data_IF_024255354610
#
_entry.id   IF_024255354610
#
_cell.length_a   1.000
_cell.length_b   1.000
_cell.length_c   1.000
_cell.angle_alpha   90.00
_cell.angle_beta   90.00
_cell.angle_gamma   90.00
#
_symmetry.space_group_name_H-M   'P 1'
#
loop_
_entity.id
_entity.type
_entity.pdbx_description
1 polymer ?
#
# COMPACT_ATOMS: atom_id res chain seq x y z
N UNK A 1 -35.77 -35.73 10.44
CA UNK A 1 -34.38 -35.40 10.49
C UNK A 1 -34.58 -34.34 10.98
N UNK A 2 -33.30 -34.03 11.84
CA UNK A 2 -33.41 -32.53 12.63
C UNK A 2 -32.58 -31.85 11.26
N UNK A 3 -33.09 -30.21 11.55
CA UNK A 3 -32.70 -29.10 10.37
C UNK A 3 -31.75 -28.35 11.32
N UNK A 4 -31.08 -28.00 10.72
CA UNK A 4 -29.90 -26.41 11.36
C UNK A 4 -30.90 -25.91 12.34
N UNK A 5 -31.88 -25.26 11.20
CA UNK A 5 -33.48 -24.72 12.19
C UNK A 5 -34.08 -25.04 13.08
N UNK A 6 -33.83 -25.61 13.91
CA UNK A 6 -34.61 -26.65 14.64
C UNK A 6 -33.76 -26.09 15.83
N UNK A 7 -32.53 -25.75 15.84
CA UNK A 7 -31.63 -25.01 17.15
C UNK A 7 -32.02 -24.20 17.65
N UNK A 8 -31.86 -24.01 19.21
CA UNK A 8 -32.17 -22.94 19.74
C UNK A 8 -31.34 -21.38 19.05
N UNK A 9 -31.61 -19.81 19.76
CA UNK A 9 -31.08 -18.76 18.81
C UNK A 9 -29.73 -18.97 19.09
N UNK A 10 -29.71 -19.27 20.49
CA UNK A 10 -28.38 -19.43 20.81
C UNK A 10 -26.88 -20.31 20.56
N UNK A 11 -27.54 -21.67 20.27
CA UNK A 11 -26.47 -22.35 19.69
C UNK A 11 -26.20 -21.82 18.46
N UNK A 12 -27.47 -20.96 17.54
CA UNK A 12 -27.14 -20.49 16.18
C UNK A 12 -26.62 -19.41 16.18
N UNK A 13 -26.69 -18.48 16.92
CA UNK A 13 -25.45 -17.40 17.40
C UNK A 13 -24.17 -17.84 17.34
N UNK A 14 -24.07 -19.13 18.49
CA UNK A 14 -22.11 -19.94 18.57
C UNK A 14 -22.00 -20.59 17.02
N UNK A 15 -22.94 -21.04 16.24
CA UNK A 15 -22.51 -21.79 15.04
C UNK A 15 -22.13 -20.49 14.09
N UNK A 16 -22.82 -19.66 14.21
CA UNK A 16 -22.03 -18.20 13.09
C UNK A 16 -21.15 -17.48 13.90
N UNK A 17 -20.36 -17.61 14.73
CA UNK A 17 -19.03 -17.38 15.49
C UNK A 17 -18.08 -18.02 15.70
N UNK A 18 -18.48 -18.95 14.99
CA UNK A 18 -17.77 -20.56 14.80
C UNK A 18 -17.21 -20.23 13.10
N UNK A 19 -17.77 -19.56 11.74
CA UNK A 19 -17.51 -19.32 10.67
C UNK A 19 -16.01 -19.02 10.12
N UNK A 20 -15.37 -19.17 9.36
CA UNK A 20 -13.89 -18.54 8.96
C UNK A 20 -14.19 -16.89 8.36
N UNK A 21 -15.08 -16.97 8.18
CA UNK A 21 -15.03 -15.56 7.25
C UNK A 21 -16.33 -14.74 7.63
N UNK A 22 -16.43 -13.55 6.89
CA UNK A 22 -17.35 -12.52 6.95
C UNK A 22 -18.08 -12.85 6.27
N UNK A 23 -17.73 -13.10 4.95
CA UNK A 23 -18.61 -13.94 3.66
C UNK A 23 -19.01 -15.25 4.03
N UNK A 24 -18.27 -15.63 4.82
CA UNK A 24 -19.73 -17.25 5.50
C UNK A 24 -20.52 -17.07 6.15
N UNK A 25 -20.84 -16.24 6.92
CA UNK A 25 -21.92 -15.75 7.86
C UNK A 25 -23.24 -14.87 6.76
N UNK A 26 -22.58 -13.78 5.67
CA UNK A 26 -23.57 -13.74 4.94
C UNK A 26 -23.91 -14.76 4.15
N UNK A 27 -23.42 -15.33 3.97
CA UNK A 27 -24.18 -16.78 3.12
C UNK A 27 -24.23 -17.92 3.67
N UNK A 28 -24.32 -18.09 4.85
CA UNK A 28 -25.05 -19.28 5.82
C UNK A 28 -26.66 -18.35 6.13
N UNK A 29 -26.39 -16.96 6.65
CA UNK A 29 -27.61 -16.08 6.67
C UNK A 29 -28.70 -16.02 5.26
N UNK A 30 -28.38 -15.90 3.88
CA UNK A 30 -28.76 -15.66 2.74
C UNK A 30 -29.65 -17.40 2.54
N UNK A 31 -29.25 -18.46 3.35
CA UNK A 31 -29.63 -19.57 3.15
C UNK A 31 -31.29 -19.85 3.20
N UNK A 32 -31.82 -19.16 4.67
CA UNK A 32 -33.05 -19.24 4.44
C UNK A 32 -33.32 -17.83 5.52
N UNK A 33 -34.50 -17.35 5.73
CA UNK A 33 -35.35 -16.87 6.49
C UNK A 33 -34.76 -16.37 7.80
N UNK A 34 -35.09 -18.03 8.65
CA UNK A 34 -35.02 -17.84 10.11
C UNK A 34 -33.89 -17.54 10.44
N UNK A 35 -32.54 -18.02 9.63
CA UNK A 35 -31.23 -17.57 9.90
C UNK A 35 -30.84 -16.64 9.56
N UNK A 36 -31.40 -15.46 8.49
CA UNK A 36 -31.44 -14.19 8.13
C UNK A 36 -31.99 -13.65 9.58
N UNK A 37 -32.85 -14.07 10.39
CA UNK A 37 -32.95 -12.79 11.55
C UNK A 37 -32.41 -12.94 12.47
N UNK A 38 -31.29 -14.13 12.55
CA UNK A 38 -30.47 -14.03 14.00
C UNK A 38 -29.59 -12.53 13.60
N UNK A 39 -28.76 -12.60 12.54
CA UNK A 39 -28.14 -11.67 12.05
C UNK A 39 -29.37 -10.25 11.62
N UNK A 40 -29.98 -10.08 11.66
CA UNK A 40 -30.69 -8.86 11.82
C UNK A 40 -31.15 -8.12 12.92
N UNK A 41 -30.59 -8.90 14.00
CA UNK A 41 -30.39 -8.43 15.15
C UNK A 41 -28.91 -7.47 15.69
N UNK A 42 -29.02 -6.22 15.55
CA UNK A 42 -27.34 -5.54 15.18
C UNK A 42 -26.94 -5.52 16.33
N UNK A 43 -27.28 -5.92 17.64
CA UNK A 43 -26.08 -6.24 19.05
C UNK A 43 -25.37 -7.45 18.39
N UNK A 44 -26.55 -8.84 18.09
CA UNK A 44 -25.62 -9.96 18.41
C UNK A 44 -24.89 -10.41 16.62
N UNK A 45 -25.76 -9.36 15.34
CA UNK A 45 -24.67 -8.99 14.47
C UNK A 45 -23.27 -8.62 14.94
N UNK A 46 -23.20 -7.87 15.48
CA UNK A 46 -21.39 -7.58 15.65
C UNK A 46 -20.88 -7.96 16.68
N UNK A 47 -21.21 -8.65 17.46
CA UNK A 47 -21.16 -9.99 18.16
C UNK A 47 -20.14 -10.93 17.69
N UNK A 48 -21.16 -11.35 16.77
CA UNK A 48 -20.84 -12.39 15.74
C UNK A 48 -19.74 -12.02 15.38
N UNK A 49 -19.74 -10.72 14.27
CA UNK A 49 -18.58 -10.23 13.48
C UNK A 49 -17.04 -9.63 14.32
N UNK A 50 -17.03 -9.75 15.34
CA UNK A 50 -16.58 -9.72 16.41
C UNK A 50 -15.63 -10.66 16.62
N UNK A 51 -16.16 -11.64 16.78
CA UNK A 51 -15.25 -12.63 17.23
C UNK A 51 -14.91 -13.74 16.07
N UNK A 52 -15.12 -12.95 14.59
CA UNK A 52 -14.81 -13.74 13.95
C UNK A 52 -13.55 -12.74 13.51
N UNK A 53 -13.80 -11.29 13.10
CA UNK A 53 -12.55 -10.41 12.87
C UNK A 53 -11.58 -11.25 14.21
N UNK A 54 -11.62 -11.16 15.11
CA UNK A 54 -10.70 -11.48 16.25
C UNK A 54 -10.24 -12.82 15.85
N UNK A 55 -10.88 -13.80 15.48
CA UNK A 55 -10.17 -15.28 15.19
C UNK A 55 -9.38 -15.21 13.97
N UNK A 56 -10.02 -14.36 12.87
CA UNK A 56 -9.38 -15.54 11.43
C UNK A 56 -8.32 -14.44 11.07
N UNK A 57 -7.04 -14.80 10.38
CA UNK A 57 -5.90 -14.47 10.35
C UNK A 57 -6.08 -13.32 9.08
N UNK A 58 -7.53 -13.17 8.15
CA UNK A 58 -7.55 -12.10 7.49
C UNK A 58 -7.59 -10.99 7.70
N UNK A 59 -7.91 -10.45 8.81
CA UNK A 59 -8.38 -9.60 10.11
C UNK A 59 -6.70 -9.09 10.73
N UNK A 60 -5.69 -9.48 11.11
CA UNK A 60 -4.55 -9.42 11.79
C UNK A 60 -3.98 -8.46 11.76
N UNK A 61 -3.80 -7.89 10.65
CA UNK A 61 -3.46 -6.37 10.78
C UNK A 61 -4.55 -5.61 10.54
N UNK A 62 -6.07 -5.63 10.85
CA UNK A 62 -7.23 -4.99 10.90
C UNK A 62 -6.84 -3.73 12.03
N UNK A 63 -7.18 -4.52 13.44
CA UNK A 63 -6.80 -4.36 14.45
C UNK A 63 -5.78 -2.44 14.65
N UNK A 64 -4.74 -2.92 14.33
CA UNK A 64 -3.81 -2.32 14.37
C UNK A 64 -4.04 -1.27 13.14
N UNK A 65 -4.52 -1.48 12.30
CA UNK A 65 -4.98 -0.10 11.30
C UNK A 65 -5.96 0.78 12.09
N UNK A 66 -7.02 0.12 12.69
CA UNK A 66 -8.42 0.94 13.26
C UNK A 66 -7.16 1.58 14.22
N UNK A 67 -6.34 1.42 14.73
CA UNK A 67 -5.95 2.52 16.05
C UNK A 67 -4.94 3.25 15.24
N UNK A 68 -4.16 3.32 14.36
CA UNK A 68 -3.73 4.08 13.34
C UNK A 68 -4.14 5.63 12.40
N UNK A 69 -5.36 4.61 12.44
CA UNK A 69 -6.32 5.63 11.39
C UNK A 69 -6.82 6.33 12.37
N UNK A 70 -7.37 5.97 13.63
CA UNK A 70 -7.66 6.70 14.84
C UNK A 70 -6.70 7.91 14.84
N UNK A 71 -5.23 7.51 15.07
CA UNK A 71 -4.37 9.02 15.27
C UNK A 71 -4.30 9.51 14.20
N UNK A 72 -4.34 9.02 12.56
CA UNK A 72 -4.06 9.92 11.87
C UNK A 72 -5.34 10.69 11.85
N UNK A 73 -6.34 10.46 11.65
CA UNK A 73 -7.82 11.43 12.50
C UNK A 73 -7.54 12.79 13.43
N UNK A 74 -7.08 12.02 14.04
CA UNK A 74 -6.82 12.78 15.68
C UNK A 74 -5.60 13.91 15.07
N UNK A 75 -4.57 13.60 14.46
CA UNK A 75 -3.66 14.32 13.83
C UNK A 75 -3.81 15.30 13.11
N UNK A 76 -5.38 14.92 12.58
CA UNK A 76 -5.22 15.82 11.38
C UNK A 76 -6.18 17.02 12.03
N UNK A 77 -7.11 16.30 13.26
CA UNK A 77 -8.04 17.63 13.79
C UNK A 77 -7.02 18.39 14.77
N UNK A 78 -6.38 18.09 15.42
CA UNK A 78 -4.65 18.65 15.90
C UNK A 78 -4.90 20.33 14.69
N UNK A 79 -4.27 19.65 13.69
CA UNK A 79 -3.35 20.70 13.19
C UNK A 79 -4.44 21.53 12.27
N UNK A 80 -6.18 21.17 11.97
CA UNK A 80 -6.98 22.18 11.84
C UNK A 80 -7.23 23.16 12.53
N UNK A 81 -7.38 22.94 14.40
CA UNK A 81 -7.24 23.70 15.20
C UNK A 81 -6.04 24.10 15.97
N UNK A 82 -4.92 24.22 14.95
CA UNK A 82 -3.45 25.07 15.48
C UNK A 82 -2.80 25.11 16.52
N UNK A 83 -3.50 23.47 17.18
CA UNK A 83 -2.88 23.50 18.40
C UNK A 83 -1.17 22.82 18.54
N UNK A 84 -0.73 23.44 19.67
CA UNK A 84 0.94 22.58 19.75
C UNK A 84 0.90 21.04 20.23
N UNK A 85 0.75 20.50 18.59
CA UNK A 85 0.39 19.27 18.61
C UNK A 85 1.16 18.27 18.80
N UNK A 86 2.84 18.43 18.39
CA UNK A 86 3.66 17.75 18.55
C UNK A 86 4.61 17.50 19.89
N UNK A 87 4.30 18.13 21.02
CA UNK A 87 4.60 18.41 22.26
C UNK A 87 3.50 17.20 22.96
N UNK A 88 2.10 17.63 22.61
CA UNK A 88 1.24 16.46 22.97
C UNK A 88 1.18 15.12 22.96
N UNK A 89 1.70 14.81 21.84
CA UNK A 89 1.77 13.61 21.12
C UNK A 89 3.02 12.89 21.28
N UNK A 90 4.25 13.35 21.00
CA UNK A 90 5.99 13.17 21.71
C UNK A 90 5.76 12.68 23.19
N UNK A 91 4.49 13.48 23.99
CA UNK A 91 4.48 12.95 25.56
C UNK A 91 4.02 11.94 25.49
N UNK A 92 2.19 11.62 24.54
CA UNK A 92 2.09 10.27 24.69
C UNK A 92 2.47 8.98 24.53
N UNK A 93 3.25 9.06 23.33
CA UNK A 93 4.26 8.77 22.56
C UNK A 93 5.41 8.13 23.82
N UNK A 94 6.47 9.08 24.37
CA UNK A 94 7.58 9.13 24.95
C UNK A 94 6.73 8.06 26.54
N UNK A 95 5.89 8.82 26.78
CA UNK A 95 5.32 7.99 28.28
C UNK A 95 4.39 6.44 28.02
N UNK A 96 4.53 5.87 27.03
CA UNK A 96 4.94 4.21 26.54
C UNK A 96 2.78 4.15 26.74
N UNK A 97 2.51 5.18 26.59
CA UNK A 97 0.91 4.84 27.48
C UNK A 97 -0.27 5.09 27.09
N UNK A 98 0.23 4.74 25.05
CA UNK A 98 -0.73 4.92 24.44
C UNK A 98 -1.00 4.80 23.11
N UNK A 99 -0.08 3.49 22.93
CA UNK A 99 -0.21 2.70 21.42
C UNK A 99 0.05 1.30 22.58
N UNK A 100 -0.71 0.78 23.87
CA UNK A 100 -0.65 -0.37 23.99
C UNK A 100 -2.10 -1.08 22.93
N UNK A 101 -2.03 -1.84 21.46
CA UNK A 101 -2.18 -2.74 21.11
C UNK A 101 -2.99 -3.70 21.77
N UNK A 102 -3.01 -4.02 22.69
CA UNK A 102 -3.30 -5.39 23.52
C UNK A 102 -4.19 -6.03 22.96
N UNK A 103 -4.06 -7.19 22.11
CA UNK A 103 -5.27 -7.57 21.23
C UNK A 103 -6.34 -8.40 21.96
N UNK A 104 -6.07 -8.10 23.79
CA UNK A 104 -7.04 -8.52 24.55
C UNK A 104 -8.09 -6.93 24.73
N UNK A 105 -7.82 -5.84 24.06
CA UNK A 105 -8.62 -5.10 23.82
C UNK A 105 -10.25 -5.38 23.18
N UNK A 106 -11.16 -5.37 23.68
CA UNK A 106 -12.42 -5.25 22.67
C UNK A 106 -12.90 -4.59 22.06
N UNK A 107 -12.27 -5.41 20.42
CA UNK A 107 -12.88 -4.13 19.67
C UNK A 107 -14.10 -3.52 19.49
N UNK A 108 -14.21 -1.98 19.35
CA UNK A 108 -15.09 -1.09 19.57
C UNK A 108 -16.40 -1.87 18.61
N UNK A 109 -17.20 -1.29 18.32
CA UNK A 109 -18.74 -1.75 17.95
C UNK A 109 -18.43 -1.22 16.00
N UNK A 110 -17.47 0.34 16.30
CA UNK A 110 -17.47 1.13 15.18
C UNK A 110 -16.44 0.29 14.33
N UNK A 111 -15.10 0.39 15.16
CA UNK A 111 -14.08 -0.72 14.42
C UNK A 111 -14.53 -1.67 14.17
N UNK A 112 -15.40 -2.47 14.67
CA UNK A 112 -16.06 -3.78 13.60
C UNK A 112 -16.71 -3.24 12.13
N UNK A 113 -17.53 -2.22 12.63
CA UNK A 113 -18.01 -1.72 10.81
C UNK A 113 -16.96 -1.03 9.93
N UNK A 114 -16.08 -0.33 10.70
CA UNK A 114 -14.97 0.25 9.71
C UNK A 114 -14.04 -1.19 9.15
N UNK A 115 -13.66 -2.41 9.78
CA UNK A 115 -13.26 -3.46 8.88
C UNK A 115 -14.28 -4.28 8.29
N UNK A 116 -15.56 -4.16 8.11
CA UNK A 116 -16.28 -4.64 7.58
C UNK A 116 -16.82 -4.31 6.54
N UNK A 117 -16.54 -2.52 6.28
CA UNK A 117 -16.66 -1.51 5.07
C UNK A 117 -15.42 -2.27 4.61
N UNK A 118 -14.15 -2.10 5.14
CA UNK A 118 -13.32 -2.21 4.51
C UNK A 118 -12.75 -3.91 3.46
N UNK A 119 -13.32 -5.03 4.62
CA UNK A 119 -13.26 -5.76 3.87
C UNK A 119 -14.13 -6.36 2.22
N UNK A 120 -15.16 -5.50 2.52
CA UNK A 120 -16.10 -5.16 1.22
C UNK A 120 -15.27 -4.20 0.15
N UNK A 121 -14.95 -3.01 0.49
CA UNK A 121 -14.60 -2.36 0.16
C UNK A 121 -12.96 -2.78 -1.02
N UNK A 122 -11.76 -3.71 0.06
CA UNK A 122 -10.61 -3.83 -1.02
C UNK A 122 -10.75 -4.82 -1.67
N UNK A 123 -12.23 -5.34 -2.04
CA UNK A 123 -12.79 -6.59 -3.00
C UNK A 123 -12.25 -6.21 -4.64
N UNK A 124 -12.34 -4.50 -4.39
CA UNK A 124 -12.30 -3.72 -5.72
C UNK A 124 -10.77 -4.27 -6.48
N UNK A 125 -9.87 -4.39 -5.19
CA UNK A 125 -8.80 -5.11 -5.75
C UNK A 125 -8.56 -6.30 -6.01
N UNK A 126 -9.53 -6.92 -5.73
CA UNK A 126 -8.98 -8.52 -5.88
C UNK A 126 -9.35 -8.71 -7.68
N UNK A 127 -10.72 -7.89 -7.61
CA UNK A 127 -11.34 -7.39 -9.57
C UNK A 127 -9.99 -7.06 -10.08
N UNK A 128 -9.44 -6.14 -9.50
CA UNK A 128 -8.69 -5.83 -10.81
C UNK A 128 -7.16 -6.30 -10.81
N UNK A 129 -7.07 -7.36 -9.78
CA UNK A 129 -5.40 -8.37 -9.71
C UNK A 129 -5.81 -9.71 -10.61
N UNK A 130 -7.82 -10.25 -10.63
CA UNK A 130 -7.51 -11.22 -11.52
C UNK A 130 -8.02 -10.84 -12.72
N UNK A 131 -8.41 -9.27 -13.20
CA UNK A 131 -9.13 -9.14 -14.47
C UNK A 131 -8.36 -9.46 -15.53
N UNK A 132 -6.94 -9.23 -15.53
CA UNK A 132 -5.88 -9.47 -16.41
C UNK A 132 -4.30 -10.40 -15.56
N UNK A 133 -3.64 -11.64 -16.22
CA UNK A 133 -2.35 -11.09 -16.22
C UNK A 133 -1.62 -10.19 -16.13
N UNK A 134 -0.76 -9.88 -15.75
CA UNK A 134 0.13 -8.61 -15.65
C UNK A 134 1.71 -9.33 -16.12
N UNK A 135 2.31 -8.65 -17.28
CA UNK A 135 3.39 -8.62 -17.63
C UNK A 135 4.68 -7.61 -16.63
N UNK A 136 5.85 -7.99 -17.23
CA UNK A 136 6.89 -6.84 -16.81
C UNK A 136 6.67 -5.71 -17.18
N UNK A 137 6.19 -5.49 -18.41
CA UNK A 137 5.78 -4.08 -18.96
C UNK A 137 4.42 -2.90 -18.52
N UNK A 138 3.95 -4.33 -17.22
CA UNK A 138 2.86 -3.78 -16.91
C UNK A 138 3.24 -3.03 -15.42
N UNK A 139 3.95 -2.79 -15.13
CA UNK A 139 5.09 -2.13 -14.25
C UNK A 139 5.61 -1.06 -14.11
N UNK A 140 5.12 0.15 -13.20
CA UNK A 140 6.28 0.99 -13.46
C UNK A 140 6.74 1.59 -11.60
N UNK A 141 7.62 1.04 -11.40
CA UNK A 141 8.56 1.64 -10.39
C UNK A 141 8.98 2.77 -10.02
N UNK A 142 9.18 3.49 -9.04
CA UNK A 142 9.74 4.72 -9.56
C UNK A 142 11.68 4.56 -9.42
N UNK A 143 12.02 3.32 -8.65
CA UNK A 143 13.69 3.42 -9.16
C UNK A 143 14.33 2.86 -10.13
N UNK A 144 13.32 2.40 -10.92
CA UNK A 144 13.48 1.59 -12.31
C UNK A 144 14.64 2.04 -13.45
N UNK A 145 14.13 3.35 -13.18
CA UNK A 145 14.93 4.29 -14.43
C UNK A 145 15.36 5.56 -13.92
N UNK A 146 16.67 5.74 -14.35
CA UNK A 146 17.27 6.72 -14.19
C UNK A 146 17.55 7.77 -15.15
N UNK A 147 17.18 7.55 -17.10
CA UNK A 147 16.61 8.33 -17.61
C UNK A 147 14.67 8.56 -17.69
N UNK A 148 14.93 10.38 -18.14
CA UNK A 148 13.45 10.60 -18.20
C UNK A 148 12.85 10.32 -19.31
N UNK A 149 13.17 10.31 -20.70
CA UNK A 149 12.83 8.91 -22.00
C UNK A 149 12.67 7.74 -21.51
N UNK A 150 13.24 7.18 -20.88
CA UNK A 150 12.91 5.54 -20.80
C UNK A 150 11.75 5.43 -19.75
N UNK A 151 11.77 6.67 -18.84
CA UNK A 151 10.24 7.06 -17.47
C UNK A 151 8.95 7.03 -18.45
N UNK A 152 9.24 8.01 -19.66
CA UNK A 152 8.33 8.08 -20.51
C UNK A 152 7.89 7.12 -21.29
N UNK A 153 8.49 6.64 -22.09
CA UNK A 153 8.24 5.47 -22.85
C UNK A 153 7.48 4.32 -22.09
N UNK A 154 8.33 4.03 -20.71
CA UNK A 154 7.50 2.69 -20.18
C UNK A 154 5.89 3.30 -19.62
N UNK A 155 5.99 4.57 -19.24
CA UNK A 155 4.56 5.33 -18.78
C UNK A 155 3.60 4.76 -20.10
N UNK A 156 4.04 5.34 -20.96
CA UNK A 156 3.30 5.36 -22.37
C UNK A 156 3.04 4.09 -23.16
N UNK A 157 3.86 2.67 -22.50
CA UNK A 157 3.62 1.72 -22.82
C UNK A 157 2.67 0.70 -22.23
N UNK A 158 2.38 1.10 -20.45
CA UNK A 158 2.03 1.01 -19.50
C UNK A 158 0.31 1.46 -20.21
N UNK A 159 0.17 2.76 -20.07
CA UNK A 159 -1.21 3.13 -20.87
C UNK A 159 -1.81 2.22 -21.58
N UNK A 160 -1.24 2.09 -23.28
CA UNK A 160 -0.94 1.47 -24.11
C UNK A 160 -1.95 0.43 -24.54
N UNK A 161 -1.16 -0.60 -23.52
CA UNK A 161 -1.28 -2.27 -22.94
C UNK A 161 -2.57 -2.03 -22.20
N UNK A 162 -3.03 -0.93 -21.70
CA UNK A 162 -4.07 -0.60 -20.19
C UNK A 162 -5.49 -0.61 -21.59
N UNK A 163 -5.50 0.34 -22.49
CA UNK A 163 -6.40 0.61 -23.60
C UNK A 163 -6.66 -0.64 -24.21
N UNK A 164 -5.48 -1.25 -24.88
CA UNK A 164 -5.38 -2.61 -25.83
C UNK A 164 -5.88 -3.95 -24.90
N UNK A 165 -5.91 -3.92 -23.91
CA UNK A 165 -6.04 -5.02 -23.19
C UNK A 165 -7.78 -5.23 -23.22
N UNK A 166 -8.64 -4.24 -23.04
CA UNK A 166 -9.96 -4.48 -23.54
C UNK A 166 -10.76 -5.30 -24.23
N UNK A 167 -9.93 -5.35 -25.16
CA UNK A 167 -10.18 -6.49 -26.32
C UNK A 167 -9.31 -7.71 -26.29
N UNK A 168 -8.28 -7.70 -25.74
CA UNK A 168 -7.51 -9.01 -25.30
C UNK A 168 -7.80 -10.13 -24.59
N UNK A 169 -7.59 -11.34 -24.98
CA UNK A 169 -7.78 -12.33 -23.91
C UNK A 169 -7.21 -12.48 -22.58
N UNK A 170 -7.94 -12.49 -21.65
CA UNK A 170 -7.62 -11.98 -19.97
C UNK A 170 -6.51 -12.54 -20.28
N UNK A 171 -6.28 -13.16 -20.23
CA UNK A 171 -4.77 -14.09 -19.88
C UNK A 171 -4.53 -15.39 -21.12
N UNK A 172 -2.98 -15.00 -21.25
CA UNK A 172 -2.02 -16.17 -22.37
C UNK A 172 -1.86 -17.16 -22.04
N UNK A 173 -0.69 -17.24 -20.82
CA UNK A 173 -0.63 -18.49 -20.16
C UNK A 173 -1.42 -19.94 -20.03
N UNK A 174 -0.92 -21.03 -20.28
CA UNK A 174 -1.69 -21.87 -20.65
C UNK A 174 -2.09 -22.44 -18.56
N UNK A 175 -0.84 -21.73 -18.29
CA UNK A 175 -1.50 -22.29 -16.38
C UNK A 175 -1.63 -21.51 -16.02
N UNK A 176 -2.23 -20.30 -16.42
CA UNK A 176 -3.08 -19.15 -15.59
C UNK A 176 -4.52 -18.95 -15.94
N UNK A 177 -4.66 -19.90 -16.91
CA UNK A 177 -5.75 -19.90 -17.94
C UNK A 177 -7.33 -19.94 -17.08
N UNK A 178 -6.81 -20.91 -16.11
CA UNK A 178 -7.95 -21.28 -14.90
C UNK A 178 -8.28 -20.47 -13.39
N UNK A 179 -7.16 -19.59 -13.18
CA UNK A 179 -6.62 -18.95 -12.08
C UNK A 179 -8.39 -17.54 -12.06
N UNK A 180 -9.37 -18.00 -12.42
CA UNK A 180 -10.58 -16.89 -12.42
C UNK A 180 -11.06 -16.32 -10.97
N UNK A 181 -10.73 -16.96 -10.19
CA UNK A 181 -11.36 -16.54 -8.50
C UNK A 181 -10.06 -17.04 -7.92
N UNK A 182 -9.76 -16.37 -6.64
CA UNK A 182 -9.56 -16.75 -5.07
C UNK A 182 -9.99 -17.54 -4.86
N UNK A 183 -9.35 -18.45 -3.99
CA UNK A 183 -10.45 -19.48 -2.92
C UNK A 183 -10.27 -18.87 -1.46
N UNK A 184 -10.59 -19.12 -0.67
CA UNK A 184 -11.03 -18.86 0.69
C UNK A 184 -9.68 -18.51 1.47
N UNK A 185 -8.70 -19.04 1.50
CA UNK A 185 -7.41 -18.93 1.82
C UNK A 185 -7.13 -17.87 1.43
N UNK A 186 -6.70 -17.86 0.22
CA UNK A 186 -6.34 -16.95 -0.86
C UNK A 186 -6.86 -15.87 -0.78
N UNK A 187 -8.52 -15.16 -0.46
CA UNK A 187 -8.81 -14.50 -0.10
C UNK A 187 -8.59 -13.44 0.89
N UNK A 188 -8.27 -14.73 1.90
CA UNK A 188 -8.19 -14.26 3.37
C UNK A 188 -6.33 -13.82 3.23
N UNK A 189 -5.57 -13.90 2.98
CA UNK A 189 -4.51 -13.33 2.48
C UNK A 189 -3.60 -12.45 1.46
N UNK A 190 -4.86 -12.28 0.79
CA UNK A 190 -4.81 -10.97 -0.48
C UNK A 190 -5.26 -9.77 0.70
N UNK A 191 -6.27 -9.75 1.53
CA UNK A 191 -7.01 -8.78 2.35
C UNK A 191 -5.81 -8.57 3.44
N UNK A 192 -5.07 -9.11 4.07
CA UNK A 192 -4.24 -9.26 4.94
C UNK A 192 -3.10 -8.40 4.29
N UNK A 193 -2.66 -9.33 3.39
CA UNK A 193 -1.42 -8.41 2.35
C UNK A 193 -1.68 -6.61 2.33
N UNK A 194 -3.05 -6.07 2.04
CA UNK A 194 -3.40 -5.42 1.74
C UNK A 194 -3.29 -4.16 2.91
N UNK A 195 -4.18 -4.93 4.17
CA UNK A 195 -4.03 -4.31 5.44
C UNK A 195 -2.56 -4.05 5.66
N UNK A 196 -2.22 -5.24 5.73
CA UNK A 196 -0.73 -4.95 6.41
C UNK A 196 0.12 -3.88 5.74
N UNK A 197 0.43 -3.68 4.03
CA UNK A 197 1.02 -2.76 3.37
C UNK A 197 0.48 -1.42 3.99
N UNK A 198 -1.02 -1.27 4.26
CA UNK A 198 -2.03 0.20 5.04
C UNK A 198 -1.30 0.26 6.16
N UNK A 199 -1.08 -0.26 6.91
CA UNK A 199 -0.03 0.21 8.08
C UNK A 199 1.20 0.01 8.09
N UNK A 200 1.59 -0.57 7.05
CA UNK A 200 2.83 0.14 6.85
C UNK A 200 3.00 1.98 5.68
N UNK A 201 2.09 1.91 5.70
CA UNK A 201 2.08 2.95 4.97
C UNK A 201 1.49 4.39 5.48
N UNK A 202 0.05 4.24 6.63
CA UNK A 202 -0.07 4.96 7.57
C UNK A 202 1.26 5.37 8.44
N UNK A 203 2.12 4.57 8.78
CA UNK A 203 3.36 4.39 9.57
C UNK A 203 3.77 5.32 9.16
N UNK A 204 4.69 5.41 7.72
CA UNK A 204 5.14 6.19 7.23
C UNK A 204 4.75 7.56 7.15
N UNK A 205 3.07 7.50 6.51
CA UNK A 205 2.59 9.00 6.95
C UNK A 205 2.82 9.26 7.84
N UNK A 206 2.93 9.04 9.02
CA UNK A 206 2.97 9.73 10.25
C UNK A 206 4.25 10.20 10.56
N UNK A 207 5.68 9.23 10.04
CA UNK A 207 6.52 9.62 10.31
C UNK A 207 7.25 11.10 9.18
N UNK A 208 6.15 10.87 7.97
CA UNK A 208 6.73 12.31 7.43
C UNK A 208 5.67 13.38 7.67
N UNK A 209 5.00 13.34 8.65
CA UNK A 209 4.72 14.76 9.30
C UNK A 209 4.95 14.97 10.48
N UNK A 210 5.90 14.61 11.63
CA UNK A 210 6.92 14.71 12.12
C UNK A 210 8.07 16.09 11.99
N UNK A 211 7.91 17.10 12.75
CA UNK A 211 8.65 18.27 12.61
C UNK A 211 10.42 17.97 11.83
N UNK A 212 10.14 18.51 10.87
CA UNK A 212 11.39 18.33 9.65
C UNK A 212 12.10 20.34 9.91
N UNK A 213 13.01 20.67 10.48
CA UNK A 213 14.00 19.54 10.61
C UNK A 213 13.97 19.57 12.38
N UNK A 214 13.87 18.08 12.86
CA UNK A 214 14.14 17.91 14.17
C UNK A 214 15.58 17.01 14.47
N UNK A 215 16.29 18.15 15.31
CA UNK A 215 17.21 17.07 16.01
C UNK A 215 17.57 15.40 16.65
N UNK A 216 15.96 15.84 17.03
CA UNK A 216 15.80 14.27 17.97
C UNK A 216 14.44 13.38 16.85
N UNK A 217 15.24 12.35 16.23
CA UNK A 217 14.00 11.42 15.24
C UNK A 217 14.08 10.57 15.84
N UNK A 218 14.28 10.09 17.14
CA UNK A 218 14.32 9.32 18.01
C UNK A 218 12.98 8.89 17.88
N UNK A 219 11.94 9.44 18.98
CA UNK A 219 11.22 9.23 19.18
C UNK A 219 9.69 8.65 18.37
N UNK A 220 9.64 8.77 17.06
CA UNK A 220 9.32 8.51 15.82
C UNK A 220 9.67 6.97 15.79
N UNK A 221 10.84 6.81 15.59
CA UNK A 221 12.16 5.84 15.34
C UNK A 221 11.30 4.31 16.43
N UNK A 222 11.69 4.87 17.42
CA UNK A 222 11.08 4.28 18.67
C UNK A 222 9.56 3.34 18.70
N UNK A 223 9.00 4.51 17.90
CA UNK A 223 7.60 4.05 18.29
C UNK A 223 7.53 3.05 16.59
N UNK A 224 7.93 3.48 15.46
CA UNK A 224 8.17 2.52 14.42
C UNK A 224 8.65 0.72 15.31
N UNK A 225 10.08 1.33 15.80
CA UNK A 225 10.72 -0.18 16.25
C UNK A 225 9.13 -0.77 17.63
N UNK A 226 9.00 -0.41 17.92
CA UNK A 226 7.51 -0.82 18.53
C UNK A 226 6.48 -1.40 17.73
N UNK A 227 6.04 -0.76 16.81
CA UNK A 227 5.10 -1.38 15.98
C UNK A 227 5.42 -2.22 14.93
N UNK A 228 6.58 -2.54 14.50
CA UNK A 228 7.13 -3.36 14.07
C UNK A 228 7.32 -5.12 14.85
N UNK A 229 7.85 -4.55 15.91
CA UNK A 229 8.08 -6.22 16.85
C UNK A 229 6.51 -6.66 17.41
N UNK A 230 5.47 -5.47 16.97
CA UNK A 230 3.75 -6.27 17.40
C UNK A 230 3.37 -6.67 16.46
N UNK A 231 4.01 -6.35 15.12
CA UNK A 231 3.52 -7.24 13.84
C UNK A 231 4.19 -8.12 14.12
N UNK A 232 5.79 -8.46 14.00
CA UNK A 232 6.72 -9.56 13.85
C UNK A 232 5.97 -10.58 14.75
N UNK A 233 5.46 -10.19 16.25
CA UNK A 233 4.85 -11.31 17.24
C UNK A 233 3.04 -11.78 16.48
N UNK A 234 2.77 -11.40 16.00
CA UNK A 234 1.16 -11.57 15.13
C UNK A 234 1.33 -12.31 14.08
N UNK A 235 2.57 -12.37 13.37
CA UNK A 235 2.62 -13.15 12.24
C UNK A 235 2.77 -14.36 12.25
N UNK A 236 1.50 -15.66 11.93
CA UNK A 236 1.33 -16.72 11.66
C UNK A 236 2.62 -17.60 10.67
N UNK A 237 2.30 -17.01 9.72
CA UNK A 237 3.43 -17.57 7.93
C UNK A 237 4.36 -16.65 7.74
N UNK A 238 5.64 -16.30 8.54
CA UNK A 238 6.01 -15.46 8.13
C UNK A 238 6.78 -15.25 6.75
N UNK A 239 7.48 -16.24 6.13
CA UNK A 239 7.53 -15.67 4.55
C UNK A 239 6.65 -15.85 3.86
N UNK A 240 5.62 -15.83 3.89
CA UNK A 240 4.24 -16.21 2.90
C UNK A 240 3.83 -14.70 3.24
N UNK A 241 3.71 -14.00 4.11
CA UNK A 241 3.19 -12.91 4.28
C UNK A 241 3.77 -12.20 3.94
N UNK A 242 5.40 -11.63 4.47
CA UNK A 242 6.28 -11.21 3.40
C UNK A 242 6.63 -11.01 1.84
N UNK A 243 5.95 -12.23 1.31
CA UNK A 243 5.96 -12.52 -0.21
C UNK A 243 4.93 -12.13 -0.22
N UNK A 244 3.58 -11.97 0.30
CA UNK A 244 2.05 -11.72 -0.26
C UNK A 244 2.07 -9.93 -0.13
N UNK A 245 2.92 -9.52 0.81
CA UNK A 245 3.22 -8.29 1.09
C UNK A 245 3.73 -7.00 0.13
N UNK A 246 4.86 -8.05 -0.55
CA UNK A 246 5.57 -7.70 -1.50
C UNK A 246 4.86 -7.28 -3.29
N UNK A 247 4.85 -8.62 -2.99
CA UNK A 247 3.55 -9.02 -4.23
C UNK A 247 2.47 -7.22 -4.46
N UNK A 248 2.07 -7.55 -3.40
CA UNK A 248 0.29 -6.20 -3.52
C UNK A 248 1.41 -4.78 -3.32
N UNK A 249 2.70 -4.88 -2.47
CA UNK A 249 3.05 -3.27 -3.30
C UNK A 249 3.71 -3.17 -4.21
N UNK A 250 4.47 -3.79 -4.96
CA UNK A 250 4.28 -3.98 -6.47
C UNK A 250 2.51 -3.76 -7.26
N UNK A 251 1.70 -4.23 -7.15
CA UNK A 251 0.67 -4.20 -7.24
C UNK A 251 -0.12 -3.15 -7.29
N UNK A 252 -0.18 -2.26 -6.06
CA UNK A 252 -0.61 -1.23 -5.39
C UNK A 252 0.08 0.00 -6.42
N UNK A 253 1.53 -0.37 -6.15
CA UNK A 253 2.27 1.30 -6.23
C UNK A 253 2.86 1.06 -7.37
N UNK A 254 3.32 -0.06 -8.10
CA UNK A 254 3.79 -0.01 -9.36
C UNK A 254 3.01 -0.44 -10.29
N UNK A 255 1.66 -0.90 -10.62
CA UNK A 255 0.97 -0.95 -10.96
C UNK A 255 -0.44 -0.11 -11.53
N UNK A 256 -1.52 -0.42 -10.14
CA UNK A 256 -2.57 0.79 -10.25
C UNK A 256 -2.48 1.74 -10.25
N UNK A 257 -1.44 2.37 -8.91
CA UNK A 257 -1.00 3.86 -8.87
C UNK A 257 -0.56 4.41 -10.54
N UNK A 258 0.86 3.68 -11.33
CA UNK A 258 0.58 4.63 -12.33
C UNK A 258 -0.12 4.58 -13.41
N UNK A 259 -1.23 3.25 -13.50
CA UNK A 259 -2.13 3.37 -14.31
C UNK A 259 -3.33 4.39 -14.42
N UNK A 260 -3.60 4.98 -13.11
CA UNK A 260 -4.79 5.49 -12.57
C UNK A 260 -3.69 7.30 -12.65
N UNK A 261 -2.56 7.54 -13.01
CA UNK A 261 -2.31 8.62 -11.88
C UNK A 261 -2.30 9.59 -13.11
N UNK A 262 -3.22 9.65 -14.54
CA UNK A 262 -3.53 10.53 -15.30
C UNK A 262 -4.79 11.03 -14.55
N UNK A 263 -5.55 10.82 -13.84
CA UNK A 263 -6.63 11.26 -12.94
C UNK A 263 -6.38 12.16 -12.08
N UNK A 264 -5.23 11.83 -11.70
CA UNK A 264 -4.88 13.54 -10.88
C UNK A 264 -3.52 14.21 -11.80
N UNK A 265 -3.44 13.79 -13.08
CA UNK A 265 -2.91 15.05 -13.89
C UNK A 265 -3.36 16.16 -13.58
N UNK A 266 -2.49 17.38 -14.06
CA UNK A 266 -3.44 18.93 -14.05
C UNK A 266 -4.05 19.11 -13.33
N UNK A 267 -3.88 18.51 -11.49
CA UNK A 267 -4.72 19.25 -10.59
C UNK A 267 -3.76 20.12 -9.55
N UNK A 268 -4.12 21.21 -9.25
CA UNK A 268 -2.94 21.89 -8.27
C UNK A 268 -2.52 21.38 -7.29
N UNK A 269 -1.25 21.58 -7.17
CA UNK A 269 -0.58 20.55 -6.58
C UNK A 269 -0.47 21.15 -5.29
N UNK A 270 -1.12 22.22 -4.67
CA UNK A 270 -1.69 22.98 -3.18
C UNK A 270 -2.98 22.26 -2.40
N UNK A 271 -3.37 21.08 -3.44
CA UNK A 271 -4.14 20.18 -2.46
C UNK A 271 -3.59 18.65 -2.48
N UNK A 272 -2.73 18.25 -3.35
CA UNK A 272 -1.88 16.92 -3.77
C UNK A 272 -0.47 16.88 -3.60
N UNK A 273 0.20 16.48 -2.79
CA UNK A 273 1.90 16.75 -2.72
C UNK A 273 2.04 15.99 -4.47
N UNK A 274 2.82 17.10 -5.38
CA UNK A 274 2.88 16.42 -6.16
C UNK A 274 1.81 16.12 -7.33
N UNK A 275 1.50 16.69 -8.12
CA UNK A 275 0.77 16.40 -9.69
C UNK A 275 1.92 16.66 -10.57
N UNK A 276 1.74 16.25 -11.98
CA UNK A 276 2.34 15.96 -12.91
C UNK A 276 1.60 16.51 -13.96
N UNK A 277 2.01 16.77 -15.20
CA UNK A 277 1.24 17.77 -16.45
C UNK A 277 1.23 16.73 -17.41
N UNK A 278 -0.38 16.38 -17.41
CA UNK A 278 -0.99 15.41 -19.10
C UNK A 278 -0.37 15.83 -20.23
N UNK A 279 0.36 17.45 -20.62
CA UNK A 279 0.65 18.11 -21.39
C UNK A 279 2.09 17.79 -22.17
N UNK A 280 3.00 17.46 -22.63
CA UNK A 280 4.61 17.75 -22.38
C UNK A 280 4.89 19.01 -22.75
N UNK A 281 4.20 20.21 -22.75
CA UNK A 281 4.53 21.80 -22.95
C UNK A 281 5.64 22.21 -22.64
N UNK A 282 6.03 21.81 -21.72
CA UNK A 282 7.41 22.37 -20.97
C UNK A 282 8.07 21.26 -21.35
N UNK A 283 8.45 20.54 -22.31
CA UNK A 283 9.37 18.93 -22.63
C UNK A 283 8.95 18.12 -21.83
N UNK A 284 9.22 16.93 -22.45
CA UNK A 284 8.95 15.47 -21.95
C UNK A 284 9.64 15.47 -20.45
N UNK A 285 11.10 15.63 -20.46
CA UNK A 285 12.18 15.37 -19.26
C UNK A 285 11.22 15.92 -17.99
N UNK A 286 11.11 17.21 -18.14
CA UNK A 286 10.21 18.00 -17.11
C UNK A 286 8.89 17.34 -16.42
N UNK A 287 7.70 17.03 -17.37
CA UNK A 287 7.01 16.19 -17.66
C UNK A 287 6.97 14.72 -16.27
N UNK A 288 8.22 13.93 -17.26
CA UNK A 288 8.85 13.01 -16.32
C UNK A 288 9.38 12.89 -14.67
N UNK A 289 9.98 14.30 -14.97
CA UNK A 289 10.66 14.60 -13.63
C UNK A 289 9.01 14.47 -12.22
N UNK A 290 8.20 15.27 -12.78
CA UNK A 290 6.97 15.57 -12.17
C UNK A 290 6.31 13.69 -11.83
N UNK A 291 6.39 13.18 -13.10
CA UNK A 291 5.26 11.97 -12.87
C UNK A 291 6.62 11.11 -12.01
N UNK A 292 7.91 11.03 -12.05
CA UNK A 292 8.40 10.48 -10.95
C UNK A 292 8.40 10.73 -9.84
N UNK A 293 8.22 12.21 -9.40
CA UNK A 293 7.84 13.01 -8.16
C UNK A 293 6.55 12.21 -7.60
N UNK A 294 5.31 12.58 -8.32
CA UNK A 294 4.09 11.85 -7.86
C UNK A 294 4.33 10.53 -7.95
N UNK A 295 4.95 9.40 -8.18
CA UNK A 295 4.78 8.28 -8.26
C UNK A 295 5.68 7.92 -6.35
N UNK A 296 6.82 8.50 -5.90
CA UNK A 296 7.35 8.71 -5.01
C UNK A 296 6.65 8.93 -4.06
N UNK A 297 5.73 9.97 -4.25
CA UNK A 297 4.67 10.92 -3.25
C UNK A 297 3.18 9.86 -2.94
N UNK A 298 3.20 9.44 -4.30
CA UNK A 298 1.93 8.35 -4.10
C UNK A 298 2.00 7.15 -3.58
N UNK A 299 3.29 6.44 -3.54
CA UNK A 299 3.86 5.16 -2.80
C UNK A 299 3.96 5.52 -0.77
N UNK A 300 3.84 7.02 -0.86
CA UNK A 300 4.06 7.69 1.14
C UNK A 300 2.63 8.15 0.89
N UNK A 301 1.98 8.78 0.19
CA UNK A 301 0.41 9.35 1.03
C UNK A 301 -0.83 8.79 0.54
N UNK A 302 -0.68 8.31 -0.57
CA UNK A 302 -2.14 7.42 -1.27
C UNK A 302 -2.44 6.02 -0.72
N UNK A 303 -3.31 5.68 0.17
CA UNK A 303 -3.94 4.42 0.89
C UNK A 303 -4.13 3.47 -0.16
N UNK A 304 -4.53 2.49 -0.16
CA UNK A 304 -5.46 1.17 -0.68
C UNK A 304 -6.59 2.14 -1.01
N UNK A 305 -7.74 2.66 -0.35
CA UNK A 305 -8.85 3.51 -0.76
C UNK A 305 -8.63 4.15 -1.68
N UNK A 306 -7.45 5.21 -1.64
CA UNK A 306 -7.29 6.26 -2.68
C UNK A 306 -7.29 5.71 -3.81
N UNK A 307 -6.24 4.75 -4.39
CA UNK A 307 -6.10 3.96 -5.02
C UNK A 307 -7.53 3.42 -5.81
N UNK A 308 -8.12 2.55 -5.11
CA UNK A 308 -9.60 2.22 -5.95
C UNK A 308 -10.48 3.52 -6.57
N UNK A 309 -10.42 4.72 -5.25
CA UNK A 309 -11.21 5.85 -6.05
C UNK A 309 -9.93 6.37 -7.14
N UNK A 310 -9.19 6.12 -7.35
CA UNK A 310 -8.66 6.52 -8.76
C UNK A 310 -9.04 6.11 -10.12
N UNK A 311 -8.81 4.30 -9.66
CA UNK A 311 -9.58 3.54 -10.69
C UNK A 311 -10.70 3.88 -10.89
N UNK A 312 -11.80 3.36 -10.17
CA UNK A 312 -13.41 4.13 -10.59
C UNK A 312 -13.77 5.30 -10.99
N UNK A 313 -12.66 6.35 -10.51
CA UNK A 313 -12.88 7.21 -11.31
C UNK A 313 -12.16 7.69 -12.98
N UNK A 314 -11.01 6.67 -13.15
CA UNK A 314 -10.52 6.31 -14.00
C UNK A 314 -11.53 5.84 -15.17
N UNK A 315 -12.37 5.16 -14.64
CA UNK A 315 -13.49 3.77 -15.09
C UNK A 315 -14.32 4.94 -15.57
N UNK A 316 -15.18 5.55 -14.78
CA UNK A 316 -16.05 6.74 -14.72
C UNK A 316 -15.86 7.50 -15.65
N UNK A 317 -14.43 8.19 -15.95
CA UNK A 317 -14.41 9.47 -16.91
C UNK A 317 -14.17 8.98 -17.77
N UNK A 318 -14.12 7.59 -18.36
CA UNK A 318 -14.21 6.86 -19.97
C UNK A 318 -15.50 7.06 -20.43
N UNK A 319 -16.95 7.05 -18.89
CA UNK A 319 -18.35 7.04 -19.76
C UNK A 319 -19.05 8.49 -19.65
N UNK A 320 -18.27 9.11 -20.59
CA UNK A 320 -19.55 10.64 -20.57
C UNK A 320 -21.03 10.56 -20.01
N UNK A 321 -21.21 11.46 -19.27
CA UNK A 321 -20.68 13.19 -19.08
C UNK A 321 -20.11 13.23 -17.80
N UNK A 322 -19.32 12.44 -16.80
CA UNK A 322 -18.98 12.51 -15.27
C UNK A 322 -17.69 13.73 -15.58
N UNK A 323 -17.73 14.59 -14.52
CA UNK A 323 -16.59 16.05 -14.60
C UNK A 323 -15.72 14.80 -14.26
N UNK A 324 -14.33 15.85 -14.08
CA UNK A 324 -13.00 15.29 -13.28
C UNK A 324 -12.71 16.31 -12.19
N UNK A 325 -13.81 15.67 -10.92
CA UNK A 325 -13.41 16.72 -9.42
C UNK A 325 -12.92 15.88 -8.81
N UNK A 326 -11.74 16.34 -7.88
CA UNK A 326 -10.85 15.72 -7.23
C UNK A 326 -11.62 15.44 -6.42
N UNK A 327 -11.29 14.12 -5.28
CA UNK A 327 -12.20 13.58 -4.18
C UNK A 327 -12.12 14.39 -2.87
N UNK A 328 -12.52 14.79 -2.16
CA UNK A 328 -12.78 15.82 -0.99
C UNK A 328 -12.00 15.01 0.00
N UNK A 329 -12.06 13.54 0.38
CA UNK A 329 -11.21 12.53 0.57
C UNK A 329 -9.79 13.43 1.12
N UNK A 330 -9.38 13.26 0.08
CA UNK A 330 -8.02 13.47 -0.78
C UNK A 330 -7.30 15.00 -0.80
N UNK A 331 -8.12 15.79 -0.82
CA UNK A 331 -7.82 17.09 -0.46
C UNK A 331 -7.49 17.38 1.10
N UNK A 332 -8.39 16.66 1.99
CA UNK A 332 -7.84 16.80 3.35
C UNK A 332 -6.98 15.73 4.06
N UNK A 333 -6.64 14.73 3.30
CA UNK A 333 -6.16 13.39 3.87
C UNK A 333 -4.32 13.48 3.86
N UNK A 334 -4.65 14.57 2.60
CA UNK A 334 -3.00 14.35 2.12
C UNK A 334 -2.22 15.49 2.14
N UNK A 335 -2.30 16.10 3.30
CA UNK A 335 -1.76 17.73 2.92
C UNK A 335 -0.31 17.28 3.81
N UNK A 336 0.79 17.41 2.70
CA UNK A 336 2.25 17.54 3.43
C UNK A 336 2.59 18.71 4.61
N UNK A 337 2.93 18.52 5.50
CA UNK A 337 3.27 19.51 6.72
C UNK A 337 3.03 20.96 6.27
N UNK A 338 1.78 21.06 6.59
CA UNK A 338 1.31 22.95 6.33
C UNK A 338 2.81 24.06 6.14
N UNK A 339 3.81 24.06 6.88
CA UNK A 339 4.71 24.49 6.49
C UNK A 339 5.40 24.77 5.09
N UNK A 340 4.87 23.21 4.78
CA UNK A 340 5.74 23.66 3.36
C UNK A 340 4.75 23.11 1.93
N UNK A 341 3.58 23.76 2.04
CA UNK A 341 2.56 23.93 1.20
C UNK A 341 2.80 24.10 -0.25
N UNK A 342 2.67 23.97 -1.09
CA UNK A 342 2.89 24.27 -2.66
C UNK A 342 1.87 25.64 -2.76
N UNK A 343 2.17 26.94 -3.51
CA UNK A 343 1.85 27.87 -3.82
C UNK A 343 0.39 27.66 -3.89
N UNK A 344 -0.73 28.29 -4.28
CA UNK A 344 -2.23 27.95 -4.74
C UNK A 344 -1.99 28.52 -6.06
N UNK A 345 -1.05 28.92 -6.91
CA UNK A 345 -0.91 29.54 -8.51
C UNK A 345 0.18 29.05 -9.42
N UNK A 346 0.71 28.26 -8.59
CA UNK A 346 2.15 27.63 -9.64
C UNK A 346 1.37 26.87 -10.36
N UNK A 347 0.81 26.66 -11.37
CA UNK A 347 0.97 25.82 -12.52
C UNK A 347 2.19 25.46 -12.89
N UNK A 348 2.44 24.25 -12.89
CA UNK A 348 3.67 23.68 -13.17
C UNK A 348 4.58 23.92 -14.69
N UNK A 349 3.36 24.80 -15.45
CA UNK A 349 3.53 24.85 -16.40
C UNK A 349 4.84 26.77 -16.73
N UNK A 350 3.83 27.59 -15.84
CA UNK A 350 4.14 28.83 -15.58
C UNK A 350 5.92 29.19 -15.11
N UNK A 351 6.45 28.09 -14.60
CA UNK A 351 7.50 27.94 -13.81
C UNK A 351 8.50 27.70 -15.21
N UNK A 352 9.13 28.97 -16.13
CA UNK A 352 10.46 28.82 -16.63
C UNK A 352 10.91 29.91 -16.61
N UNK A 353 11.63 30.09 -15.87
CA UNK A 353 12.89 31.21 -15.83
C UNK A 353 14.06 30.25 -15.83
N UNK A 354 14.60 30.65 -17.67
CA UNK A 354 15.86 30.45 -18.07
C UNK A 354 17.47 30.34 -17.01
N UNK A 355 17.33 30.78 -15.89
CA UNK A 355 19.01 31.34 -15.32
C UNK A 355 17.88 31.87 -13.33
N UNK A 356 17.48 30.58 -12.68
CA UNK A 356 18.21 31.19 -11.10
C UNK A 356 17.05 29.84 -10.39
N UNK A 357 18.14 29.92 -8.99
CA UNK A 357 17.57 29.07 -8.12
C UNK A 357 15.98 28.88 -7.58
N UNK A 358 14.88 28.51 -8.26
CA UNK A 358 13.16 28.51 -8.03
C UNK A 358 13.15 27.97 -6.95
N UNK A 359 12.42 28.80 -5.80
CA UNK A 359 11.59 28.38 -4.77
C UNK A 359 11.15 27.27 -4.87
N UNK A 360 10.45 26.84 -5.93
CA UNK A 360 9.97 25.50 -5.89
C UNK A 360 11.02 24.07 -6.02
N UNK A 361 12.13 24.22 -6.22
CA UNK A 361 13.03 23.71 -6.19
C UNK A 361 13.50 22.97 -4.83
N UNK A 362 13.76 24.09 -4.06
CA UNK A 362 13.80 23.67 -2.56
C UNK A 362 12.81 23.19 -1.85
N UNK A 363 11.28 23.34 -2.46
CA UNK A 363 10.35 22.97 -1.62
C UNK A 363 10.10 21.19 -2.03
N UNK A 364 10.33 20.90 -3.65
CA UNK A 364 10.31 19.77 -3.59
C UNK A 364 11.37 18.76 -3.33
N UNK A 365 12.39 19.57 -3.12
CA UNK A 365 13.76 18.82 -2.14
C UNK A 365 13.54 18.50 -0.79
N UNK A 366 12.49 19.63 -0.42
CA UNK A 366 12.01 19.50 1.14
C UNK A 366 11.58 18.18 1.58
N UNK A 367 10.14 18.08 0.40
CA UNK A 367 9.00 16.68 0.09
C UNK A 367 9.94 15.71 0.08
N UNK A 368 10.74 15.52 -0.85
CA UNK A 368 11.83 14.09 -1.13
C UNK A 368 12.73 13.46 0.30
N UNK A 369 13.13 14.90 0.49
CA UNK A 369 13.63 14.92 2.02
C UNK A 369 12.75 14.20 3.39
N UNK A 370 11.29 14.78 3.25
CA UNK A 370 10.20 14.00 4.19
C UNK A 370 9.93 12.93 3.98
N UNK A 371 10.10 12.45 2.58
CA UNK A 371 9.41 11.06 2.14
C UNK A 371 10.66 10.18 2.35
N UNK A 372 11.76 10.15 2.27
CA UNK A 372 13.13 9.36 2.43
C UNK A 372 13.18 9.50 3.42
N UNK A 373 13.17 10.26 4.62
CA UNK A 373 13.14 10.25 6.44
C UNK A 373 12.06 9.51 6.82
N UNK A 374 10.74 8.93 6.23
CA UNK A 374 9.74 8.23 6.29
C UNK A 374 9.60 6.97 5.97
N UNK A 375 10.84 6.53 5.06
CA UNK A 375 11.10 5.45 4.56
C UNK A 375 11.80 4.42 6.25
N UNK A 376 11.19 3.03 6.11
CA UNK A 376 11.46 2.06 7.10
C UNK A 376 12.61 2.22 7.15
N UNK A 377 13.87 1.72 6.05
CA UNK A 377 15.07 1.40 6.45
C UNK A 377 16.50 2.44 6.76
N UNK A 378 15.63 3.46 6.41
CA UNK A 378 16.39 4.72 6.64
C UNK A 378 16.21 4.95 7.92
N UNK A 379 14.68 4.78 8.26
CA UNK A 379 14.60 5.28 9.95
C UNK A 379 15.04 3.52 11.11
N UNK A 380 15.25 2.51 10.83
CA UNK A 380 16.03 1.73 11.01
C UNK A 380 17.63 1.59 10.78
N UNK A 381 18.70 1.87 9.75
CA UNK A 381 19.49 1.39 9.93
C UNK A 381 20.49 2.66 9.40
N UNK A 382 20.35 3.74 9.43
CA UNK A 382 21.21 4.86 9.03
C UNK A 382 20.80 5.85 9.38
N UNK A 383 21.27 7.46 9.80
CA UNK A 383 20.97 8.61 9.74
C UNK A 383 21.10 8.96 8.09
N UNK A 384 19.65 9.71 8.19
CA UNK A 384 19.18 10.02 6.33
C UNK A 384 20.13 11.43 6.21
N UNK A 385 20.90 10.59 4.91
CA UNK A 385 21.63 11.41 3.90
C UNK A 385 21.01 12.71 2.87
N UNK A 386 20.63 13.64 4.22
CA UNK A 386 19.65 14.35 3.50
C UNK A 386 20.16 15.37 2.10
N UNK A 387 19.46 15.12 0.94
CA UNK A 387 19.54 15.31 -0.03
C UNK A 387 20.30 17.05 0.02
N UNK A 388 21.21 17.75 -0.33
CA UNK A 388 21.62 18.88 0.01
C UNK A 388 21.44 19.93 -1.09
N UNK A 389 20.81 20.75 -1.47
CA UNK A 389 20.69 21.73 -2.28
C UNK A 389 22.67 21.89 -2.73
N UNK A 390 22.93 21.42 -3.65
CA UNK A 390 24.00 21.75 -4.26
C UNK A 390 23.98 23.15 -5.69
N UNK A 391 24.23 23.87 -4.85
CA UNK A 391 23.85 24.95 -6.20
C UNK A 391 24.93 25.13 -7.37
N UNK A 392 25.92 24.16 -7.48
CA UNK A 392 27.01 23.81 -8.59
C UNK A 392 26.61 22.66 -9.72
N UNK A 393 25.79 22.13 -8.85
CA UNK A 393 25.25 21.23 -10.00
C UNK A 393 23.52 20.97 -10.74
N UNK A 394 24.10 21.58 -11.77
CA UNK A 394 22.65 21.72 -12.55
C UNK A 394 22.51 20.20 -12.62
N UNK A 395 21.19 19.44 -12.52
CA UNK A 395 21.14 18.08 -13.06
C UNK A 395 21.04 18.56 -14.41
N UNK A 396 21.63 17.26 -15.53
CA UNK A 396 21.50 17.07 -16.57
C UNK A 396 19.79 17.51 -17.52
N UNK A 397 19.60 18.08 -18.20
CA UNK A 397 18.27 18.37 -18.61
C UNK A 397 17.44 16.94 -18.71
N UNK A 398 18.02 15.64 -19.12
CA UNK A 398 17.45 14.08 -18.99
C UNK A 398 16.92 13.85 -18.22
N UNK A 399 18.07 14.10 -17.09
CA UNK A 399 18.41 12.88 -15.45
C UNK A 399 16.93 13.52 -14.81
N UNK A 400 16.52 11.95 -14.14
CA UNK A 400 15.60 11.84 -13.26
C UNK A 400 16.33 12.44 -11.66
N UNK A 401 15.41 12.76 -11.08
CA UNK A 401 15.82 12.90 -9.61
C UNK A 401 16.60 12.17 -8.81
N UNK A 402 18.02 11.59 -8.29
CA UNK A 402 18.71 10.77 -7.85
C UNK A 402 17.74 10.29 -6.58
N UNK A 403 17.10 10.12 -6.20
CA UNK A 403 16.24 9.87 -4.81
C UNK A 403 15.89 8.33 -4.61
N UNK A 404 16.66 7.89 -3.59
CA UNK A 404 16.02 6.65 -2.68
C UNK A 404 15.20 6.25 -2.17
N UNK A 405 14.09 5.83 -2.42
CA UNK A 405 12.74 5.14 -1.86
C UNK A 405 13.06 3.76 -1.52
N UNK A 406 13.53 3.34 -0.37
CA UNK A 406 14.02 1.82 0.25
C UNK A 406 12.93 1.24 0.67
N UNK A 407 11.80 1.70 0.64
CA UNK A 407 10.30 1.20 0.96
C UNK A 407 10.21 -0.77 0.22
N UNK A 408 10.74 -0.23 -1.23
CA UNK A 408 10.77 -1.68 -2.09
C UNK A 408 11.90 -2.54 -1.57
N UNK A 409 13.11 -2.13 -1.49
CA UNK A 409 14.28 -2.87 -1.14
C UNK A 409 14.25 -3.60 0.34
N UNK A 410 13.75 -2.60 1.38
CA UNK A 410 13.21 -3.12 2.64
C UNK A 410 12.01 -4.06 2.38
N UNK A 411 11.42 -4.29 2.02
CA UNK A 411 9.81 -5.36 2.08
C UNK A 411 10.54 -6.60 1.17
N UNK A 412 11.47 -6.26 -0.24
CA UNK A 412 12.28 -7.35 -0.27
C UNK A 412 13.29 -8.03 0.66
N UNK A 413 13.96 -7.25 1.30
CA UNK A 413 14.79 -7.82 2.10
C UNK A 413 14.08 -8.56 3.37
N UNK A 414 12.95 -8.26 4.02
CA UNK A 414 12.05 -9.14 4.76
C UNK A 414 11.91 -9.95 4.30
N UNK A 415 10.94 -10.68 2.81
CA UNK A 415 10.92 -11.79 2.15
C UNK A 415 12.95 -12.74 2.45
N UNK A 416 13.61 -12.12 1.39
CA UNK A 416 14.96 -12.94 2.10
C UNK A 416 15.28 -13.04 3.22
N UNK A 417 14.95 -12.25 4.30
CA UNK A 417 15.33 -12.53 5.76
C UNK A 417 14.18 -13.56 6.19
N UNK A 418 12.95 -13.50 6.01
CA UNK A 418 12.49 -14.39 6.52
C UNK A 418 12.50 -15.96 5.72
N UNK A 419 13.31 -16.02 4.57
CA UNK A 419 13.74 -17.06 4.14
C UNK A 419 15.08 -17.61 4.54
N UNK A 420 15.82 -17.12 4.52
CA UNK A 420 17.32 -17.24 5.56
C UNK A 420 17.23 -17.75 6.59
N UNK A 421 15.91 -17.29 7.42
CA UNK A 421 16.01 -17.89 9.01
C UNK A 421 16.00 -19.38 8.68
N UNK A 422 15.25 -20.13 7.58
CA UNK A 422 14.74 -20.98 7.79
C UNK A 422 15.35 -22.06 6.64
N UNK A 423 16.17 -21.43 6.17
CA UNK A 423 16.89 -22.35 4.95
C UNK A 423 17.66 -23.28 5.52
N UNK A 424 18.16 -24.19 4.74
CA UNK A 424 18.90 -26.05 5.32
C UNK A 424 20.55 -24.86 5.33
N UNK A 425 20.41 -25.26 6.85
CA UNK A 425 21.84 -25.03 7.03
C UNK A 425 23.08 -26.23 6.51
N UNK A 426 23.46 -25.94 5.14
CA UNK A 426 24.40 -26.53 4.86
C UNK A 426 25.31 -26.45 3.42
N UNK A 427 23.80 -26.24 2.82
CA UNK A 427 24.18 -25.59 1.17
C UNK A 427 24.90 -24.65 1.58
N UNK A 428 26.35 -23.72 0.45
CA UNK A 428 26.95 -22.90 0.31
C UNK A 428 25.30 -21.74 0.14
N UNK A 429 25.56 -20.88 1.17
CA UNK A 429 24.78 -19.82 1.18
C UNK A 429 25.25 -19.14 -0.63
N UNK A 430 24.60 -19.49 -1.60
CA UNK A 430 24.78 -18.66 -2.86
C UNK A 430 24.04 -17.68 -2.86
N UNK A 431 23.60 -16.79 -3.82
CA UNK A 431 23.40 -15.49 -3.76
C UNK A 431 21.88 -15.23 -3.78
N UNK A 432 21.23 -15.88 -2.75
CA UNK A 432 19.61 -16.02 -2.88
C UNK A 432 18.93 -14.46 -3.57
N UNK A 433 19.59 -13.37 -3.78
CA UNK A 433 19.01 -11.90 -4.26
C UNK A 433 19.36 -12.21 -5.53
N UNK A 434 19.82 -12.50 -6.01
CA UNK A 434 20.49 -13.00 -7.81
C UNK A 434 19.26 -14.10 -8.24
N UNK A 435 19.11 -15.59 -7.45
CA UNK A 435 17.90 -16.51 -7.49
C UNK A 435 16.36 -15.46 -7.59
N UNK A 436 16.48 -14.65 -6.59
CA UNK A 436 15.37 -13.65 -6.70
C UNK A 436 15.00 -12.97 -7.67
N UNK A 437 16.25 -12.29 -8.21
CA UNK A 437 16.04 -11.10 -9.31
C UNK A 437 15.36 -12.23 -10.64
N UNK A 438 16.44 -13.09 -11.18
CA UNK A 438 15.98 -14.12 -11.96
C UNK A 438 14.60 -14.42 -12.34
N UNK A 439 14.17 -14.83 -10.81
CA UNK A 439 12.92 -16.01 -10.80
C UNK A 439 11.44 -14.96 -10.74
N UNK A 440 12.15 -13.66 -9.74
CA UNK A 440 10.61 -13.18 -9.64
C UNK A 440 9.98 -11.99 -10.23
N UNK A 441 11.27 -11.26 -11.03
CA UNK A 441 11.57 -10.16 -11.98
C UNK A 441 11.21 -10.80 -13.14
N UNK A 442 11.85 -11.88 -13.96
CA UNK A 442 12.15 -12.46 -14.95
C UNK A 442 11.21 -13.46 -15.56
N UNK A 443 10.84 -14.42 -14.68
CA UNK A 443 10.06 -15.12 -15.40
C UNK A 443 8.58 -14.66 -14.89
N UNK A 444 8.21 -13.27 -13.95
CA UNK A 444 6.83 -12.84 -14.23
C UNK A 444 6.12 -13.59 -12.95
N UNK A 445 6.51 -14.21 -11.97
CA UNK A 445 6.06 -14.72 -11.44
C UNK A 445 5.31 -14.35 -9.92
N UNK A 446 5.46 -13.33 -10.22
CA UNK A 446 4.97 -12.09 -8.78
C UNK A 446 3.65 -12.18 -8.66
N UNK A 447 2.99 -11.74 -10.51
CA UNK A 447 1.56 -12.09 -10.26
C UNK A 447 0.85 -13.58 -9.82
N UNK A 448 1.53 -14.59 -9.75
CA UNK A 448 1.09 -15.73 -9.73
C UNK A 448 1.37 -16.22 -7.69
N UNK A 449 1.39 -15.04 -6.97
CA UNK A 449 1.90 -15.12 -5.94
C UNK A 449 0.95 -16.40 -5.14
N UNK A 450 -0.40 -16.24 -5.32
CA UNK A 450 -1.53 -16.75 -4.22
C UNK A 450 -1.66 -18.15 -4.95
N UNK A 451 -1.50 -18.34 -6.34
CA UNK A 451 -1.33 -19.64 -6.92
C UNK A 451 -0.30 -21.10 -6.33
N UNK A 452 0.93 -20.23 -6.33
CA UNK A 452 2.43 -21.07 -6.42
C UNK A 452 2.76 -20.97 -5.18
N UNK A 453 1.99 -20.26 -4.41
CA UNK A 453 3.08 -19.84 -2.67
C UNK A 453 1.61 -20.14 -1.87
N UNK A 454 0.68 -21.07 -2.71
CA UNK A 454 -0.59 -21.85 -1.60
C UNK A 454 0.26 -22.08 -0.09
N UNK A 455 0.76 -22.08 0.63
CA UNK A 455 0.96 -22.58 1.72
C UNK A 455 3.00 -21.47 2.17
N UNK A 456 3.03 -21.70 3.26
CA UNK A 456 4.61 -21.41 3.48
C UNK A 456 5.39 -22.56 3.24
N UNK A 457 5.31 -23.58 3.00
CA UNK A 457 5.62 -24.71 3.10
C UNK A 457 6.69 -24.93 1.49
N UNK A 458 5.15 -24.58 0.34
CA UNK A 458 5.24 -24.08 -0.78
C UNK A 458 5.80 -23.22 -1.29
N UNK A 459 5.99 -22.24 -0.62
CA UNK A 459 6.65 -20.84 -0.85
C UNK A 459 7.92 -21.41 -0.71
N UNK A 460 8.47 -22.04 0.69
CA UNK A 460 10.04 -22.08 0.68
C UNK A 460 10.63 -22.90 -0.56
N UNK A 461 9.69 -24.27 -0.34
CA UNK A 461 10.22 -25.54 -1.64
C UNK A 461 10.31 -24.77 -2.89
N UNK A 462 9.63 -23.62 -3.47
CA UNK A 462 9.82 -22.92 -4.54
C UNK A 462 10.80 -21.92 -4.79
N UNK A 463 11.12 -21.55 -4.14
CA UNK A 463 12.38 -20.35 -3.50
C UNK A 463 13.64 -20.66 -3.02
N UNK A 464 14.04 -22.33 -2.71
CA UNK A 464 14.99 -23.31 -2.61
C UNK A 464 15.23 -24.07 -4.05
N UNK A 465 14.17 -24.28 -4.78
CA UNK A 465 14.45 -24.98 -5.95
C UNK A 465 14.68 -23.53 -7.30
N UNK A 466 14.34 -22.49 -7.08
CA UNK A 466 14.98 -21.01 -7.74
C UNK A 466 16.77 -21.22 -7.43
N UNK A 467 17.15 -21.32 -6.06
CA UNK A 467 18.51 -21.61 -5.48
C UNK A 467 19.02 -22.64 -6.60
N UNK A 468 18.35 -23.83 -6.62
CA UNK A 468 18.68 -25.19 -7.56
C UNK A 468 19.18 -24.95 -8.55
N UNK A 469 18.29 -24.47 -9.38
CA UNK A 469 18.04 -24.35 -10.85
C UNK A 469 19.48 -23.34 -11.36
N UNK A 470 19.74 -22.47 -10.64
CA UNK A 470 20.96 -21.45 -10.72
C UNK A 470 21.95 -22.21 -10.83
N UNK A 471 22.22 -23.40 -10.35
CA UNK A 471 23.29 -24.31 -10.07
C UNK A 471 23.88 -24.75 -11.55
N UNK A 472 22.71 -25.52 -12.02
CA UNK A 472 22.73 -26.15 -12.99
C UNK A 472 23.06 -25.51 -14.91
#
# INVERSE_FOLDING_TARGET
MAKLTDLPTELLVEVFSYLGSIDDVHHLARACKDLSSIIQKQAVYVDIMRTIIIRSPAHRSDIQLCSLLALHKDLLNCWEQRLETITFYNRRFVDGSSVNLDPDEYLSDAQVYDILVRWQGLKGFQKMWLARELEMDDYLGFGEHSDATELSKAYETLLSRSYSAANSPKRIHKHTVCYTSLNSDQIARFHAAITCLWVVNEVRWVLAQFTYPSDRFDAPAQLMMGFRKDLEERVKTPLLDEIDVYAMYQFLYHHVLPLHAHVLSDQPSTRLPLTFSSHPLNGPSQAAKYLHLFLLAGQTYLQPPDLIELAVRNHCAQQPPYHSVPPRSTRNYQRPYQAHCFPPITSLHAAIPTYGPHPESSLIITHINIIQRASPSRTFHSPPRLLRNNPGRHPQASSLFNIEDTLEDWLEEQCLVEFDKYARRGKERRDIRHAWEGSWVEDGIRWEVWWWAGGEDKARAKMERWVEEMIE
#
